data_IF_818829176185
#
_entry.id   IF_818829176185
#
_cell.length_a   1.000
_cell.length_b   1.000
_cell.length_c   1.000
_cell.angle_alpha   90.00
_cell.angle_beta   90.00
_cell.angle_gamma   90.00
#
_symmetry.space_group_name_H-M   'P 1'
#
loop_
_entity.id
_entity.type
_entity.pdbx_description
1 polymer ?
#
# COMPACT_ATOMS: atom_id res chain seq x y z
N UNK A 1 -14.21 51.62 -16.12
CA UNK A 1 -12.86 50.43 -16.39
C UNK A 1 -11.72 51.05 -16.03
N UNK A 2 -11.33 51.06 -14.45
CA UNK A 2 -9.93 51.85 -14.36
C UNK A 2 -8.91 50.18 -14.37
N UNK A 3 -7.65 50.38 -15.26
CA UNK A 3 -6.99 49.92 -15.79
C UNK A 3 -5.45 49.80 -14.63
N UNK A 4 -4.87 49.48 -13.63
CA UNK A 4 -4.18 49.36 -12.95
C UNK A 4 -2.57 48.63 -13.42
N UNK A 5 -1.81 49.50 -14.11
CA UNK A 5 -0.65 48.27 -14.85
C UNK A 5 0.26 47.47 -13.47
N UNK A 6 0.97 46.52 -14.21
CA UNK A 6 1.35 45.63 -13.97
C UNK A 6 3.34 46.11 -13.54
N UNK A 7 3.67 45.65 -12.03
CA UNK A 7 4.81 46.01 -11.59
C UNK A 7 6.29 44.92 -12.89
N UNK A 8 7.40 45.90 -13.33
CA UNK A 8 8.09 45.26 -14.19
C UNK A 8 8.79 44.55 -13.24
N UNK A 9 9.95 42.81 -13.48
CA UNK A 9 10.70 42.20 -12.96
C UNK A 9 12.26 42.77 -12.63
N UNK A 10 12.83 43.10 -10.99
CA UNK A 10 13.83 43.75 -10.83
C UNK A 10 14.88 42.42 -11.44
N UNK A 11 15.97 42.43 -12.03
CA UNK A 11 17.17 41.74 -12.34
C UNK A 11 18.07 42.04 -11.39
N UNK A 12 18.32 40.59 -11.03
CA UNK A 12 19.25 40.62 -9.87
C UNK A 12 20.50 39.91 -10.50
N UNK A 13 21.56 40.85 -10.43
CA UNK A 13 22.73 40.18 -10.82
C UNK A 13 23.67 39.23 -10.03
N UNK A 14 24.62 38.53 -11.04
CA UNK A 14 24.82 37.35 -10.18
C UNK A 14 25.98 37.90 -9.10
N UNK A 15 26.28 37.37 -8.37
CA UNK A 15 27.58 37.01 -6.92
C UNK A 15 28.72 36.45 -7.86
N UNK A 16 30.43 37.37 -7.63
CA UNK A 16 31.54 37.03 -8.17
C UNK A 16 32.03 36.35 -7.33
N UNK A 17 32.66 34.92 -8.07
CA UNK A 17 33.69 34.00 -7.20
C UNK A 17 34.98 34.91 -7.21
N UNK A 18 35.08 34.51 -5.96
CA UNK A 18 37.10 34.75 -5.60
C UNK A 18 36.86 33.27 -5.65
N UNK A 19 38.32 33.26 -6.87
CA UNK A 19 39.46 32.06 -6.26
C UNK A 19 40.41 32.52 -5.39
N UNK A 20 40.60 31.08 -4.50
CA UNK A 20 41.65 31.50 -3.68
C UNK A 20 42.52 30.29 -4.11
N UNK A 21 43.60 30.84 -4.80
CA UNK A 21 44.75 29.74 -4.90
C UNK A 21 45.59 29.60 -3.81
N UNK A 22 45.74 28.43 -3.17
CA UNK A 22 46.69 27.94 -2.27
C UNK A 22 47.92 27.37 -2.90
N UNK A 23 49.12 27.71 -2.50
CA UNK A 23 50.31 27.09 -3.19
C UNK A 23 50.88 26.18 -2.34
N UNK A 24 50.69 25.10 -2.78
CA UNK A 24 51.59 23.89 -2.11
C UNK A 24 52.77 23.63 -2.28
N UNK A 25 54.25 24.10 -1.56
CA UNK A 25 55.76 23.73 -1.98
C UNK A 25 55.81 22.04 -1.43
N UNK A 26 56.75 21.93 -2.72
CA UNK A 26 57.41 20.57 -3.51
C UNK A 26 58.02 20.52 -2.05
N UNK A 27 58.49 19.41 -1.22
CA UNK A 27 59.59 18.71 -0.69
C UNK A 27 59.79 17.75 -1.02
N UNK A 28 60.83 17.16 -1.57
CA UNK A 28 61.14 15.55 -2.17
C UNK A 28 61.62 15.32 -1.05
N UNK A 29 61.19 13.46 -0.79
CA UNK A 29 61.73 12.90 0.02
C UNK A 29 62.16 11.41 -0.32
N UNK A 30 62.85 10.78 -0.93
CA UNK A 30 63.16 9.44 -1.11
C UNK A 30 63.26 8.92 0.14
N UNK A 31 62.43 7.46 -0.28
CA UNK A 31 62.45 6.53 0.82
C UNK A 31 62.12 5.22 0.01
N UNK A 32 62.98 4.03 0.24
CA UNK A 32 63.34 3.06 -0.04
C UNK A 32 62.01 1.89 -0.38
N UNK A 33 61.99 1.43 -1.60
CA UNK A 33 61.21 0.09 -2.11
C UNK A 33 61.28 -0.74 -0.47
N UNK A 34 60.72 -1.38 0.16
CA UNK A 34 60.45 -2.45 0.43
C UNK A 34 59.00 -3.38 -0.14
N UNK A 35 59.78 -4.53 -1.00
CA UNK A 35 58.62 -5.03 -1.62
C UNK A 35 57.76 -6.21 -0.33
N UNK A 36 56.64 -5.73 0.34
CA UNK A 36 55.76 -6.96 0.64
C UNK A 36 54.86 -7.31 -0.03
N UNK A 37 55.00 -8.50 -0.47
CA UNK A 37 53.80 -8.92 -1.12
C UNK A 37 53.47 -9.76 -0.34
N UNK A 38 51.88 -8.91 -0.49
CA UNK A 38 50.99 -9.10 0.13
C UNK A 38 49.97 -10.33 -1.09
N UNK A 39 49.88 -11.58 -0.49
CA UNK A 39 48.95 -12.87 -0.92
C UNK A 39 47.45 -12.02 -0.62
N UNK A 40 47.11 -11.34 -1.39
CA UNK A 40 45.35 -10.91 -1.49
C UNK A 40 44.92 -12.10 -1.91
N UNK A 41 44.44 -13.28 -1.04
CA UNK A 41 44.15 -13.96 -0.89
C UNK A 41 42.19 -13.83 -1.28
N UNK A 42 41.60 -13.42 -2.21
CA UNK A 42 40.58 -13.02 -2.73
C UNK A 42 39.62 -14.15 -1.85
N UNK A 43 38.94 -14.07 -0.78
CA UNK A 43 37.97 -14.60 -0.57
C UNK A 43 37.19 -14.43 -1.62
N UNK A 44 36.58 -15.32 -2.72
CA UNK A 44 35.61 -15.82 -3.07
C UNK A 44 34.35 -15.81 -1.97
N UNK A 45 33.65 -15.20 -1.53
CA UNK A 45 32.00 -15.63 -1.32
C UNK A 45 31.62 -16.43 -2.17
N UNK A 46 31.53 -17.52 -1.99
CA UNK A 46 30.42 -18.32 -2.78
C UNK A 46 29.00 -17.80 -2.46
N UNK A 47 28.32 -17.23 -3.49
CA UNK A 47 27.11 -16.92 -3.40
C UNK A 47 26.01 -17.96 -3.05
N UNK A 48 25.31 -17.64 -2.20
CA UNK A 48 24.99 -18.71 -1.30
C UNK A 48 23.80 -20.08 -2.80
N UNK A 49 24.11 -21.12 -2.39
CA UNK A 49 24.03 -21.92 -3.77
C UNK A 49 22.67 -21.49 -4.19
N UNK A 50 21.81 -21.20 -4.97
CA UNK A 50 20.75 -21.41 -5.77
C UNK A 50 19.99 -22.86 -5.02
N UNK A 51 18.87 -22.15 -4.04
CA UNK A 51 18.07 -22.88 -3.45
C UNK A 51 17.47 -24.21 -4.86
N UNK A 52 17.29 -25.31 -5.00
CA UNK A 52 16.77 -26.16 -6.05
C UNK A 52 15.35 -25.39 -6.74
N UNK A 53 15.33 -24.40 -7.35
CA UNK A 53 14.17 -23.66 -8.03
C UNK A 53 13.37 -25.08 -8.81
N UNK A 54 12.28 -25.54 -8.38
CA UNK A 54 11.86 -25.97 -9.17
C UNK A 54 11.17 -25.83 -10.81
N UNK A 55 11.35 -26.86 -11.34
CA UNK A 55 10.86 -26.42 -13.09
C UNK A 55 9.18 -26.08 -13.13
N UNK A 56 8.19 -26.67 -12.23
CA UNK A 56 7.19 -26.89 -12.18
C UNK A 56 6.59 -26.27 -10.67
N UNK A 57 5.43 -25.21 -10.94
CA UNK A 57 4.93 -24.98 -9.84
C UNK A 57 3.25 -25.07 -9.95
N UNK A 58 2.32 -25.11 -8.65
CA UNK A 58 1.37 -24.49 -8.54
C UNK A 58 0.88 -23.45 -8.47
N UNK A 59 -0.07 -22.84 -9.09
CA UNK A 59 -0.27 -21.64 -8.73
C UNK A 59 -2.27 -21.50 -8.97
N UNK A 60 -3.27 -20.40 -8.49
CA UNK A 60 -4.59 -20.45 -8.83
C UNK A 60 -4.71 -19.41 -9.73
N UNK A 61 -5.42 -19.76 -10.74
CA UNK A 61 -6.27 -18.90 -11.77
C UNK A 61 -7.65 -18.35 -11.49
N UNK A 62 -8.14 -17.52 -11.97
CA UNK A 62 -9.56 -17.02 -12.10
C UNK A 62 -9.37 -16.96 -13.59
N UNK A 63 -10.15 -18.46 -13.82
CA UNK A 63 -10.78 -18.80 -15.29
C UNK A 63 -12.54 -18.02 -15.48
N UNK A 64 -12.75 -17.43 -16.66
CA UNK A 64 -13.94 -16.92 -17.42
C UNK A 64 -14.61 -18.06 -16.99
N UNK A 65 -15.96 -18.41 -16.71
CA UNK A 65 -17.02 -18.78 -16.62
C UNK A 65 -18.22 -18.66 -17.11
N UNK A 66 -18.85 -18.35 -18.19
CA UNK A 66 -19.68 -18.30 -19.25
C UNK A 66 -19.48 -16.48 -19.31
N UNK A 67 -20.85 -15.67 -19.46
CA UNK A 67 -21.03 -14.48 -19.45
C UNK A 67 -20.73 -14.07 -18.06
N UNK A 68 -20.93 -14.08 -17.17
CA UNK A 68 -20.52 -13.64 -15.73
C UNK A 68 -19.69 -14.03 -14.74
N UNK A 69 -18.76 -13.68 -14.55
CA UNK A 69 -18.10 -14.24 -13.45
C UNK A 69 -17.13 -15.19 -13.35
N UNK A 70 -15.95 -15.64 -12.77
CA UNK A 70 -15.10 -16.02 -12.62
C UNK A 70 -14.76 -17.32 -12.07
N UNK A 71 -14.12 -18.32 -12.06
CA UNK A 71 -14.14 -20.20 -11.01
C UNK A 71 -11.97 -19.30 -10.75
N UNK A 72 -12.15 -20.02 -9.09
CA UNK A 72 -10.59 -19.91 -9.23
C UNK A 72 -10.36 -21.35 -9.31
N UNK A 73 -9.74 -21.52 -9.77
CA UNK A 73 -9.11 -23.06 -10.37
C UNK A 73 -7.39 -23.34 -9.96
N UNK A 74 -7.03 -24.14 -9.20
CA UNK A 74 -5.70 -24.38 -8.99
C UNK A 74 -4.74 -25.15 -10.40
N UNK A 75 -4.21 -24.98 -10.87
CA UNK A 75 -3.39 -25.47 -11.78
C UNK A 75 -1.72 -25.58 -11.87
N UNK A 76 -1.04 -26.64 -12.48
CA UNK A 76 -0.29 -26.74 -12.80
C UNK A 76 0.86 -25.52 -13.72
N UNK A 77 2.01 -24.96 -13.83
CA UNK A 77 2.37 -23.92 -14.32
C UNK A 77 4.25 -23.86 -14.24
N UNK A 78 4.51 -23.50 -15.60
CA UNK A 78 6.13 -23.47 -15.39
C UNK A 78 6.67 -22.52 -14.58
N UNK A 79 7.45 -22.46 -13.78
CA UNK A 79 8.37 -21.42 -13.33
C UNK A 79 9.07 -20.59 -14.46
N UNK A 80 9.04 -19.51 -14.46
CA UNK A 80 9.51 -18.45 -15.22
C UNK A 80 10.93 -18.23 -14.69
N UNK A 81 11.81 -18.39 -15.30
CA UNK A 81 13.15 -17.95 -14.90
C UNK A 81 13.36 -15.91 -15.23
N UNK A 82 13.86 -15.74 -14.22
CA UNK A 82 13.86 -14.05 -14.59
C UNK A 82 14.56 -13.49 -15.21
N UNK A 83 14.13 -12.78 -16.27
CA UNK A 83 15.42 -11.74 -17.43
C UNK A 83 15.95 -10.69 -16.51
N UNK A 84 16.38 -9.67 -17.74
CA UNK A 84 17.26 -9.01 -17.31
C UNK A 84 16.29 -7.44 -15.83
N UNK A 85 16.75 -7.30 -15.31
CA UNK A 85 15.71 -6.77 -14.45
C UNK A 85 14.63 -7.14 -13.50
N UNK A 86 14.80 -8.54 -13.95
CA UNK A 86 13.75 -9.31 -12.95
C UNK A 86 14.62 -10.36 -11.83
N UNK A 87 13.48 -10.07 -11.03
CA UNK A 87 13.62 -11.28 -9.64
C UNK A 87 12.59 -12.10 -10.22
N UNK A 88 12.79 -13.33 -9.09
CA UNK A 88 12.07 -14.72 -9.24
C UNK A 88 12.03 -14.50 -7.35
N UNK A 89 10.75 -14.35 -7.18
CA UNK A 89 10.21 -14.67 -5.68
C UNK A 89 9.70 -15.68 -5.68
N UNK A 90 10.08 -16.69 -4.57
CA UNK A 90 9.33 -17.38 -4.09
C UNK A 90 8.33 -17.25 -3.05
N UNK A 91 6.91 -17.22 -3.45
CA UNK A 91 5.95 -16.37 -2.59
C UNK A 91 5.96 -17.09 -1.18
N UNK A 92 5.22 -16.42 0.42
CA UNK A 92 4.97 -16.93 1.37
C UNK A 92 3.71 -16.75 1.68
N UNK A 93 3.48 -15.64 1.55
CA UNK A 93 2.11 -15.27 1.86
C UNK A 93 1.71 -14.34 0.74
N UNK A 94 0.14 -14.30 0.74
CA UNK A 94 -0.56 -13.47 -0.19
C UNK A 94 -1.96 -12.90 0.85
N UNK A 95 -2.02 -11.89 0.31
CA UNK A 95 -3.67 -11.51 1.33
C UNK A 95 -4.75 -11.08 0.10
N UNK A 96 -6.26 -11.27 0.98
CA UNK A 96 -6.88 -11.04 0.28
C UNK A 96 -7.81 -9.29 0.42
N UNK A 97 -7.93 -8.29 -1.00
CA UNK A 97 -8.83 -7.40 -0.45
C UNK A 97 -10.27 -7.50 -1.44
N UNK A 98 -10.99 -6.47 -0.88
CA UNK A 98 -13.05 -6.62 -1.49
C UNK A 98 -12.85 -6.71 -2.99
N UNK A 99 -11.55 -5.82 -4.18
CA UNK A 99 -11.42 -5.75 -5.47
C UNK A 99 -11.22 -7.84 -6.34
N UNK A 100 -10.85 -8.45 -4.86
CA UNK A 100 -10.48 -9.82 -5.67
C UNK A 100 -11.81 -10.52 -5.52
N UNK A 101 -12.97 -10.51 -4.37
CA UNK A 101 -14.44 -11.14 -4.89
C UNK A 101 -14.71 -10.18 -6.21
N UNK A 102 -14.96 -8.82 -5.70
CA UNK A 102 -15.85 -8.11 -7.20
C UNK A 102 -14.91 -8.43 -8.80
N UNK A 103 -13.79 -9.13 -8.60
CA UNK A 103 -13.12 -9.67 -9.49
C UNK A 103 -13.69 -11.04 -10.16
N UNK A 104 -13.57 -11.96 -8.94
CA UNK A 104 -14.55 -13.24 -9.50
C UNK A 104 -16.17 -13.05 -9.74
N UNK A 105 -16.36 -12.33 -8.97
CA UNK A 105 -17.81 -12.23 -9.45
C UNK A 105 -18.40 -11.44 -10.67
N UNK A 106 -17.02 -10.77 -11.62
CA UNK A 106 -17.02 -10.15 -12.75
C UNK A 106 -18.05 -8.76 -12.54
N UNK A 107 -17.70 -8.09 -11.17
CA UNK A 107 -18.45 -7.04 -10.78
C UNK A 107 -17.51 -5.65 -10.63
N UNK A 108 -16.10 -6.19 -10.70
CA UNK A 108 -15.07 -5.04 -10.67
C UNK A 108 -15.48 -3.85 -12.27
N UNK A 109 -15.08 -2.76 -11.89
CA UNK A 109 -15.30 -1.56 -12.89
C UNK A 109 -14.37 -2.41 -14.30
N UNK A 110 -13.43 -2.99 -13.73
CA UNK A 110 -12.17 -3.18 -15.64
C UNK A 110 -11.93 -4.89 -15.22
N UNK A 111 -12.89 -5.50 -16.28
CA UNK A 111 -12.46 -6.74 -16.52
C UNK A 111 -11.34 -6.98 -16.49
N UNK A 112 -11.40 -8.47 -15.79
CA UNK A 112 -9.61 -8.60 -15.83
C UNK A 112 -9.60 -9.81 -17.69
N UNK A 113 -8.61 -10.42 -17.35
CA UNK A 113 -8.64 -11.62 -18.50
C UNK A 113 -9.05 -12.76 -18.31
N UNK A 114 -9.25 -13.17 -19.69
CA UNK A 114 -10.11 -15.15 -19.61
C UNK A 114 -9.33 -15.22 -18.54
N UNK A 115 -7.91 -15.50 -18.17
CA UNK A 115 -7.36 -16.61 -17.65
C UNK A 115 -6.33 -15.04 -16.71
N UNK A 116 -6.45 -15.56 -15.32
CA UNK A 116 -5.40 -14.52 -14.81
C UNK A 116 -4.83 -15.39 -13.35
N UNK A 117 -3.71 -15.06 -12.91
CA UNK A 117 -2.98 -15.47 -11.66
C UNK A 117 -3.78 -14.30 -10.23
N UNK A 118 -4.95 -14.89 -9.72
CA UNK A 118 -5.33 -13.37 -8.98
C UNK A 118 -4.29 -12.86 -7.47
N UNK A 119 -5.18 -11.54 -6.71
CA UNK A 119 -4.67 -11.51 -6.01
C UNK A 119 -3.31 -10.32 -6.17
N UNK A 120 -3.50 -9.08 -5.76
CA UNK A 120 -2.13 -8.06 -6.14
C UNK A 120 -1.32 -8.44 -4.74
N UNK A 121 -1.45 -8.98 -3.71
CA UNK A 121 -1.09 -8.40 -2.14
C UNK A 121 -0.20 -9.88 -2.08
N UNK A 122 1.27 -9.86 -2.07
CA UNK A 122 2.03 -10.60 -1.83
C UNK A 122 3.44 -10.34 -1.23
N UNK A 123 3.96 -11.47 -0.40
CA UNK A 123 5.49 -10.84 0.50
C UNK A 123 6.23 -12.83 -0.17
N UNK A 124 7.45 -12.36 0.16
CA UNK A 124 8.31 -13.66 -0.32
C UNK A 124 10.06 -13.27 0.09
N UNK A 125 10.52 -14.35 -0.61
CA UNK A 125 11.90 -14.44 -0.74
C UNK A 125 12.44 -14.62 -2.01
N UNK A 126 13.52 -13.46 -2.47
CA UNK A 126 14.05 -13.84 -3.62
C UNK A 126 14.65 -15.23 -4.04
N UNK A 127 14.12 -15.67 -4.80
CA UNK A 127 14.80 -17.46 -4.93
C UNK A 127 16.05 -17.02 -6.00
N UNK A 128 16.04 -16.18 -7.67
CA UNK A 128 16.48 -16.20 -8.19
C UNK A 128 17.21 -14.20 -8.65
N UNK A 129 17.97 -13.94 -9.47
CA UNK A 129 17.88 -12.88 -10.17
C UNK A 129 18.43 -12.83 -11.21
N UNK A 130 17.42 -11.99 -12.37
CA UNK A 130 18.33 -12.06 -13.86
C UNK A 130 19.13 -10.96 -13.93
N UNK A 131 19.94 -11.03 -15.28
CA UNK A 131 20.88 -10.19 -15.51
C UNK A 131 20.40 -8.64 -14.84
N UNK A 132 21.82 -7.95 -14.44
CA UNK A 132 21.15 -6.26 -14.39
C UNK A 132 20.69 -6.01 -13.18
N UNK A 133 20.24 -6.86 -12.42
CA UNK A 133 19.16 -6.66 -11.20
C UNK A 133 20.70 -5.95 -9.99
N UNK A 134 20.55 -5.15 -9.30
CA UNK A 134 21.03 -4.10 -8.41
C UNK A 134 20.42 -3.72 -7.01
N UNK A 135 18.91 -3.73 -7.34
CA UNK A 135 18.53 -2.97 -6.33
C UNK A 135 18.29 -4.93 -4.76
N UNK A 136 18.51 -5.78 -5.17
CA UNK A 136 18.24 -6.82 -4.52
C UNK A 136 19.15 -7.76 -4.85
N UNK A 137 19.42 -8.98 -3.59
CA UNK A 137 19.89 -9.77 -3.65
C UNK A 137 19.37 -11.28 -3.48
N UNK A 138 19.69 -12.61 -3.34
CA UNK A 138 19.00 -13.99 -3.62
C UNK A 138 19.05 -13.59 -2.08
N UNK A 139 17.83 -14.21 -1.45
CA UNK A 139 17.08 -14.27 0.12
C UNK A 139 16.70 -13.12 0.31
N UNK A 140 16.84 -12.12 -0.11
CA UNK A 140 16.14 -10.57 0.74
C UNK A 140 14.47 -10.96 0.21
N UNK A 141 14.31 -10.41 1.65
CA UNK A 141 12.37 -10.43 1.74
C UNK A 141 12.10 -9.44 1.31
N UNK A 142 10.68 -9.30 0.16
CA UNK A 142 10.01 -8.58 -0.20
C UNK A 142 8.67 -8.81 -0.13
N UNK A 143 7.61 -7.51 -0.56
CA UNK A 143 6.70 -7.69 -1.15
C UNK A 143 6.57 -6.46 -1.90
N UNK A 144 5.47 -7.49 -3.07
CA UNK A 144 5.00 -6.83 -4.37
C UNK A 144 4.39 -5.38 -3.97
N UNK A 145 4.47 -4.32 -4.61
CA UNK A 145 3.72 -3.48 -5.17
C UNK A 145 2.55 -3.40 -6.10
N UNK A 146 1.19 -2.77 -5.66
CA UNK A 146 0.26 -3.41 -6.16
C UNK A 146 0.06 -2.79 -7.78
N UNK A 147 0.77 -1.62 -8.15
CA UNK A 147 1.26 -0.77 -9.38
C UNK A 147 2.28 -1.15 -9.69
N UNK A 148 2.65 -1.93 -10.36
CA UNK A 148 4.30 -2.06 -11.16
C UNK A 148 4.98 -1.34 -12.18
N UNK A 149 4.04 -0.18 -12.22
CA UNK A 149 5.01 0.98 -12.82
C UNK A 149 4.33 2.13 -12.18
N UNK A 150 3.92 2.22 -11.67
CA UNK A 150 3.58 3.45 -10.01
C UNK A 150 4.75 3.89 -9.17
N UNK A 151 6.36 4.29 -9.41
CA UNK A 151 7.46 4.58 -8.92
C UNK A 151 7.37 5.01 -7.82
N UNK A 152 6.83 6.56 -8.82
CA UNK A 152 6.60 7.82 -7.25
C UNK A 152 5.98 9.11 -7.99
N UNK A 153 5.81 9.95 -7.47
CA UNK A 153 4.91 11.03 -8.05
C UNK A 153 3.46 10.71 -8.11
N UNK A 154 3.42 11.51 -9.33
CA UNK A 154 2.17 11.81 -10.04
C UNK A 154 1.60 10.32 -10.74
N UNK A 155 0.30 9.79 -10.29
CA UNK A 155 -0.15 8.62 -11.20
C UNK A 155 -0.07 8.07 -12.46
N UNK A 156 0.70 7.07 -13.22
CA UNK A 156 0.85 7.45 -14.61
C UNK A 156 -0.70 7.48 -15.34
N UNK A 157 -0.37 7.98 -16.29
CA UNK A 157 -2.22 7.74 -17.47
C UNK A 157 -2.53 6.18 -17.07
N UNK A 158 -1.59 5.50 -17.56
CA UNK A 158 -1.87 4.07 -17.97
C UNK A 158 -1.81 2.91 -16.78
N UNK A 159 -1.48 3.42 -15.22
CA UNK A 159 -1.64 2.81 -14.24
C UNK A 159 -2.17 1.79 -14.41
N UNK A 160 -2.88 1.92 -14.44
CA UNK A 160 -4.16 0.57 -14.18
C UNK A 160 -3.86 -0.87 -14.85
N UNK A 161 -3.15 -0.63 -15.85
CA UNK A 161 -3.02 -1.42 -17.23
C UNK A 161 -1.34 -2.44 -16.38
N UNK A 162 -1.13 -2.07 -15.19
CA UNK A 162 0.26 -2.57 -14.56
C UNK A 162 -0.60 -2.97 -13.08
N UNK A 163 -1.96 -3.17 -12.69
CA UNK A 163 -2.16 -3.78 -11.27
C UNK A 163 -1.90 -5.48 -11.61
N UNK A 164 -1.58 -5.78 -10.57
CA UNK A 164 -1.23 -7.18 -9.62
C UNK A 164 -2.25 -7.58 -10.29
N UNK A 165 -3.27 -9.15 -9.96
CA UNK A 165 -4.15 -10.04 -9.70
C UNK A 165 -5.30 -8.79 -10.59
N UNK A 166 -5.35 -7.87 -12.17
CA UNK A 166 -6.12 -7.60 -12.52
C UNK A 166 -5.59 -6.99 -13.91
N UNK A 167 -4.85 -6.20 -14.40
CA UNK A 167 -4.64 -6.70 -15.28
C UNK A 167 -3.43 -7.54 -16.21
N UNK A 168 -2.44 -7.60 -15.31
CA UNK A 168 -1.45 -8.43 -15.23
C UNK A 168 -1.57 -9.59 -14.38
N UNK A 169 -0.47 -10.43 -14.14
CA UNK A 169 -0.64 -11.79 -13.07
C UNK A 169 -0.45 -11.72 -11.74
N UNK A 170 -0.87 -11.86 -10.86
CA UNK A 170 -1.01 -11.52 -9.46
C UNK A 170 -0.27 -12.36 -8.56
N UNK A 171 -0.40 -12.61 -7.37
CA UNK A 171 0.63 -13.12 -6.38
C UNK A 171 0.02 -14.69 -5.99
N UNK A 172 -0.70 -15.12 -5.92
CA UNK A 172 -1.67 -16.67 -5.57
C UNK A 172 -0.90 -17.36 -6.72
N UNK A 173 0.52 -17.80 -6.52
CA UNK A 173 1.28 -18.77 -7.13
C UNK A 173 2.41 -18.98 -6.08
N UNK A 174 2.90 -19.95 -6.24
CA UNK A 174 4.67 -20.13 -5.29
C UNK A 174 5.39 -19.77 -5.97
N UNK A 175 5.64 -19.03 -7.16
CA UNK A 175 6.59 -18.35 -7.31
C UNK A 175 6.46 -17.31 -8.60
N UNK A 176 6.67 -16.20 -8.33
CA UNK A 176 6.28 -15.15 -9.26
C UNK A 176 7.52 -14.37 -10.14
N UNK A 177 7.80 -14.32 -10.93
CA UNK A 177 8.34 -13.55 -11.67
C UNK A 177 8.16 -11.71 -12.02
N UNK A 178 8.84 -10.72 -11.10
CA UNK A 178 8.29 -9.88 -11.31
C UNK A 178 9.37 -8.35 -11.35
N UNK A 179 9.67 -7.18 -12.00
CA UNK A 179 10.70 -6.02 -12.35
C UNK A 179 11.30 -6.23 -10.78
N UNK A 180 12.60 -5.77 -10.47
CA UNK A 180 13.41 -5.36 -9.54
C UNK A 180 12.54 -3.97 -8.76
N UNK A 181 11.71 -3.50 -9.55
CA UNK A 181 11.25 -2.05 -9.39
C UNK A 181 9.80 -2.11 -8.68
N UNK A 182 9.28 -3.24 -8.90
CA UNK A 182 7.89 -3.75 -8.82
C UNK A 182 8.20 -4.30 -7.69
N UNK A 183 8.93 -4.01 -6.28
CA UNK A 183 8.70 -4.86 -4.99
C UNK A 183 9.85 -3.84 -4.42
N UNK A 184 9.22 -3.63 -3.11
CA UNK A 184 9.95 -2.87 -2.21
C UNK A 184 10.35 -4.05 -1.03
N UNK A 185 11.45 -3.91 -0.13
CA UNK A 185 11.80 -4.47 0.88
C UNK A 185 11.21 -4.72 2.09
N UNK A 186 11.03 -5.36 2.51
CA UNK A 186 10.01 -6.03 3.93
C UNK A 186 10.80 -5.85 5.35
N UNK A 187 10.02 -4.83 5.88
CA UNK A 187 10.42 -4.55 7.16
C UNK A 187 10.87 -5.42 7.84
N UNK A 188 12.00 -5.77 8.86
CA UNK A 188 12.50 -6.97 9.34
C UNK A 188 11.84 -7.32 10.39
N UNK A 189 11.01 -6.61 11.08
CA UNK A 189 10.18 -6.91 12.40
C UNK A 189 8.78 -7.37 11.83
N UNK A 190 8.97 -7.38 10.30
CA UNK A 190 6.96 -8.48 9.97
C UNK A 190 7.61 -9.75 9.29
N UNK A 191 6.96 -10.70 9.59
CA UNK A 191 6.33 -12.34 9.32
C UNK A 191 6.34 -11.82 7.96
N UNK A 192 6.21 -13.20 6.73
CA UNK A 192 5.71 -13.05 5.79
C UNK A 192 3.88 -12.40 5.50
N UNK A 193 3.27 -13.09 6.33
CA UNK A 193 1.93 -13.55 6.44
C UNK A 193 1.84 -11.52 6.60
N UNK A 194 2.48 -10.86 7.83
CA UNK A 194 1.81 -9.82 8.29
C UNK A 194 2.29 -8.60 7.26
N UNK A 195 3.65 -9.05 6.30
CA UNK A 195 4.17 -8.38 4.76
C UNK A 195 3.06 -8.81 3.45
N UNK A 196 2.55 -9.47 3.74
CA UNK A 196 1.72 -9.96 2.59
C UNK A 196 0.59 -9.11 2.41
N UNK A 197 0.12 -7.91 3.93
CA UNK A 197 -1.23 -7.51 3.94
C UNK A 197 -0.93 -5.63 3.62
N UNK A 198 0.35 -5.41 3.12
CA UNK A 198 0.55 -4.36 3.19
C UNK A 198 0.26 -3.74 1.86
N UNK A 199 0.38 -4.54 0.93
CA UNK A 199 0.62 -3.51 -0.69
C UNK A 199 -0.66 -2.82 -1.14
N UNK A 200 -2.01 -3.17 -0.91
CA UNK A 200 -3.23 -2.44 -1.25
C UNK A 200 -3.54 -1.58 0.27
N UNK A 201 -3.90 -2.70 1.04
CA UNK A 201 -4.62 -1.49 2.41
C UNK A 201 -4.12 -0.59 3.01
N UNK A 202 -2.50 -1.32 3.14
CA UNK A 202 -1.97 -0.48 4.28
C UNK A 202 -0.90 0.29 3.45
N UNK A 203 -1.01 0.57 2.10
CA UNK A 203 -0.24 1.73 1.01
C UNK A 203 -2.12 2.55 1.14
N UNK A 204 -2.91 1.81 1.03
CA UNK A 204 -3.92 2.91 0.88
C UNK A 204 -4.29 3.77 1.57
N UNK A 205 -4.21 3.22 3.48
CA UNK A 205 -4.52 4.41 4.28
C UNK A 205 -3.22 5.15 4.76
N UNK A 206 -2.37 4.50 4.38
CA UNK A 206 -1.38 5.96 4.32
C UNK A 206 -0.97 7.01 3.64
N UNK A 207 -1.42 6.31 2.12
CA UNK A 207 -1.94 7.73 0.98
C UNK A 207 -2.71 8.28 1.40
N UNK A 208 -4.15 7.69 1.72
CA UNK A 208 -5.03 8.80 2.50
C UNK A 208 -4.41 9.68 3.69
N UNK A 209 -4.35 9.13 4.90
CA UNK A 209 -3.94 10.02 5.54
C UNK A 209 -2.53 10.68 6.08
N UNK A 210 -1.56 10.53 5.17
CA UNK A 210 -0.48 10.66 5.77
C UNK A 210 0.20 11.49 4.56
N UNK A 211 -0.11 10.94 3.08
CA UNK A 211 0.48 11.60 1.97
C UNK A 211 -0.49 12.77 1.09
N UNK A 212 -1.85 12.40 1.60
CA UNK A 212 -2.26 13.52 0.87
C UNK A 212 -3.33 14.00 2.15
N UNK A 213 -3.65 13.31 3.30
CA UNK A 213 -4.84 13.98 4.38
C UNK A 213 -3.11 14.97 5.24
N UNK A 214 -2.26 14.80 5.18
CA UNK A 214 -1.28 15.26 5.96
C UNK A 214 -1.69 14.92 7.43
N UNK A 215 -2.29 14.04 8.02
CA UNK A 215 -2.25 13.99 9.40
C UNK A 215 -1.64 14.15 10.52
N UNK A 216 -1.73 15.15 11.76
CA UNK A 216 -0.72 15.23 12.22
C UNK A 216 -1.43 14.82 13.67
N UNK A 217 -0.39 15.04 14.48
CA UNK A 217 -0.83 14.25 15.98
C UNK A 217 -1.73 15.36 16.83
N UNK A 218 -2.57 14.56 17.30
CA UNK A 218 -3.92 15.26 17.83
C UNK A 218 -5.14 15.14 16.74
N UNK A 219 -4.83 15.22 15.97
CA UNK A 219 -6.33 15.70 14.77
C UNK A 219 -7.90 14.02 14.76
N UNK A 220 -8.31 14.15 14.73
CA UNK A 220 -9.58 13.39 14.84
C UNK A 220 -9.48 13.00 13.61
N UNK A 221 -9.86 11.57 13.56
CA UNK A 221 -9.68 10.60 11.86
C UNK A 221 -10.76 9.72 12.27
N UNK A 222 -11.85 9.75 11.10
CA UNK A 222 -13.05 9.17 11.16
C UNK A 222 -12.54 7.68 9.73
N UNK A 223 -12.82 6.79 10.37
CA UNK A 223 -12.50 5.04 10.24
C UNK A 223 -13.92 4.61 9.48
N UNK A 224 -14.34 4.17 8.65
CA UNK A 224 -15.30 3.77 8.20
C UNK A 224 -15.38 2.02 7.80
N UNK A 225 -15.83 1.65 8.70
CA UNK A 225 -15.98 -0.26 9.13
C UNK A 225 -14.46 -0.36 9.32
N UNK A 226 -14.79 -1.76 9.14
CA UNK A 226 -13.22 -2.73 9.95
C UNK A 226 -12.82 -3.14 9.30
N UNK A 227 -12.75 -3.04 7.94
CA UNK A 227 -11.89 -3.77 6.85
C UNK A 227 -10.21 -3.75 6.96
N UNK A 228 -9.79 -3.64 5.67
CA UNK A 228 -8.25 -3.54 5.46
C UNK A 228 -8.17 -2.38 6.32
N UNK A 229 -8.34 -1.63 5.09
CA UNK A 229 -7.97 0.12 5.05
C UNK A 229 -8.27 0.65 6.20
N UNK A 230 -9.31 0.50 6.83
CA UNK A 230 -9.93 1.36 8.08
C UNK A 230 -9.37 0.16 9.41
N UNK A 231 -8.64 -0.66 9.37
CA UNK A 231 -7.95 -1.62 10.39
C UNK A 231 -6.31 -0.77 10.65
N UNK A 232 -6.01 -0.37 9.17
CA UNK A 232 -4.48 0.19 9.05
C UNK A 232 -4.71 1.51 9.46
N UNK A 233 -5.50 2.00 8.82
CA UNK A 233 -5.38 3.57 9.52
C UNK A 233 -6.34 3.92 10.97
N UNK A 234 -6.62 2.82 11.96
CA UNK A 234 -6.95 3.20 12.97
C UNK A 234 -5.53 3.11 13.92
N UNK A 235 -4.41 2.09 13.35
CA UNK A 235 -3.31 1.69 13.59
C UNK A 235 -2.08 2.95 13.18
N UNK A 236 -2.29 3.37 12.08
CA UNK A 236 -1.25 4.66 12.25
C UNK A 236 -1.57 5.69 12.71
N UNK A 237 -2.94 6.17 13.06
CA UNK A 237 -3.81 7.51 13.66
C UNK A 237 -2.64 7.35 14.99
N UNK A 238 -3.39 6.03 15.68
CA UNK A 238 -2.93 5.75 17.26
C UNK A 238 -1.49 5.56 17.28
N UNK A 239 -0.77 5.23 16.31
CA UNK A 239 0.66 4.96 16.47
C UNK A 239 1.43 6.72 16.52
N UNK A 240 0.65 7.79 15.16
CA UNK A 240 1.03 8.81 15.02
C UNK A 240 0.89 9.64 15.83
N UNK A 241 -0.51 9.35 17.12
CA UNK A 241 -0.46 10.44 18.40
C UNK A 241 -2.23 11.05 17.43
N UNK A 242 -2.74 10.85 16.69
CA UNK A 242 -3.93 10.93 16.23
C UNK A 242 -5.34 10.64 17.22
N UNK A 243 -6.74 10.96 16.98
CA UNK A 243 -7.78 10.40 18.06
C UNK A 243 -8.77 9.51 17.04
N UNK A 244 -8.43 8.42 16.52
CA UNK A 244 -9.11 7.81 15.55
C UNK A 244 -10.51 7.44 16.01
N UNK A 245 -11.50 7.75 15.30
CA UNK A 245 -13.31 7.27 15.49
C UNK A 245 -13.71 5.92 14.39
N UNK A 246 -13.73 5.20 14.94
CA UNK A 246 -14.32 4.00 13.70
C UNK A 246 -15.63 4.01 14.01
N UNK A 247 -16.03 3.63 12.67
CA UNK A 247 -17.50 2.96 12.56
C UNK A 247 -17.70 1.21 12.24
N UNK A 248 -18.58 0.87 12.82
CA UNK A 248 -18.88 -0.64 12.12
C UNK A 248 -20.15 -1.09 12.52
N UNK A 249 -20.87 -2.02 11.92
CA UNK A 249 -21.99 -2.93 11.89
C UNK A 249 -21.90 -3.88 13.28
N UNK A 250 -21.07 -3.99 13.90
CA UNK A 250 -21.17 -5.20 14.92
C UNK A 250 -19.93 -4.37 16.26
N UNK A 251 -20.55 -4.51 16.98
CA UNK A 251 -20.39 -4.37 18.57
C UNK A 251 -19.03 -5.02 19.05
N UNK A 252 -19.05 -6.28 18.41
CA UNK A 252 -17.66 -7.21 18.80
C UNK A 252 -16.58 -6.51 17.98
N UNK A 253 -16.65 -6.17 16.87
CA UNK A 253 -15.58 -5.67 15.96
C UNK A 253 -15.28 -4.56 16.51
N UNK A 254 -15.91 -3.69 17.56
CA UNK A 254 -15.90 -2.16 17.86
C UNK A 254 -15.08 -2.73 19.13
N UNK A 255 -15.26 -3.26 19.89
CA UNK A 255 -15.19 -3.63 20.87
C UNK A 255 -12.87 -3.57 20.65
N UNK A 256 -13.01 -4.54 19.61
CA UNK A 256 -11.39 -5.35 19.26
C UNK A 256 -10.89 -3.86 18.56
N UNK A 257 -11.62 -3.13 17.99
CA UNK A 257 -10.96 -1.14 17.12
C UNK A 257 -10.49 -0.86 18.93
N UNK A 258 -11.51 -0.66 20.19
CA UNK A 258 -10.85 -0.17 21.31
C UNK A 258 -10.11 -1.01 21.85
N UNK A 259 -9.75 -1.97 21.93
CA UNK A 259 -8.63 -2.32 22.14
C UNK A 259 -7.19 -1.70 21.56
N UNK A 260 -7.74 -1.60 20.25
CA UNK A 260 -6.55 -1.56 19.43
C UNK A 260 -6.60 0.16 19.62
N UNK A 261 -6.74 1.25 20.35
CA UNK A 261 -6.76 2.42 20.39
C UNK A 261 -7.58 3.45 20.02
N UNK A 262 -8.76 2.67 19.57
CA UNK A 262 -9.91 3.97 18.76
C UNK A 262 -10.29 4.69 20.28
N UNK A 263 -9.72 5.61 19.52
CA UNK A 263 -10.66 7.27 20.49
C UNK A 263 -12.59 7.04 20.70
N UNK A 264 -13.16 6.87 19.56
CA UNK A 264 -14.55 6.51 19.46
C UNK A 264 -14.87 5.42 18.49
N UNK A 265 -16.19 4.78 18.57
CA UNK A 265 -16.45 3.39 18.13
C UNK A 265 -18.04 3.87 18.35
N UNK A 266 -18.67 3.70 17.12
CA UNK A 266 -20.22 4.26 16.28
C UNK A 266 -20.38 3.20 15.89
N UNK A 267 -22.01 2.10 16.25
CA UNK A 267 -22.11 1.24 15.56
C UNK A 267 -23.45 1.73 14.70
N UNK A 268 -22.93 2.07 13.13
CA UNK A 268 -23.76 2.61 12.30
C UNK A 268 -25.56 1.76 12.46
N UNK A 269 -25.27 0.69 12.86
CA UNK A 269 -26.34 -0.24 12.36
C UNK A 269 -27.40 0.12 13.48
N UNK A 270 -27.21 0.54 14.05
CA UNK A 270 -28.08 1.04 15.65
C UNK A 270 -27.99 2.90 15.90
N UNK A 271 -27.51 3.61 15.17
CA UNK A 271 -27.15 4.76 14.68
C UNK A 271 -26.69 5.30 13.52
N UNK A 272 -28.35 5.46 13.29
CA UNK A 272 -28.01 5.66 11.29
C UNK A 272 -27.24 7.03 11.17
N UNK A 273 -27.71 7.95 11.90
CA UNK A 273 -27.03 9.43 12.03
C UNK A 273 -26.17 9.24 12.40
N UNK A 274 -24.71 8.54 12.18
CA UNK A 274 -23.85 8.42 13.02
C UNK A 274 -22.66 9.55 12.76
N UNK A 275 -23.22 10.48 11.98
CA UNK A 275 -22.49 12.16 12.15
C UNK A 275 -22.33 12.59 13.20
N UNK A 276 -23.61 12.86 14.01
CA UNK A 276 -24.32 13.26 15.41
C UNK A 276 -22.94 12.61 16.06
N UNK A 277 -23.07 11.95 16.68
CA UNK A 277 -21.84 11.28 17.52
C UNK A 277 -20.48 11.41 17.42
N UNK A 278 -20.25 11.58 15.75
CA UNK A 278 -18.60 12.19 15.20
C UNK A 278 -18.56 13.55 16.03
N UNK A 279 -19.32 14.37 15.10
CA UNK A 279 -19.36 15.69 15.79
C UNK A 279 -19.31 15.67 17.65
N UNK A 280 -20.26 15.18 18.47
CA UNK A 280 -20.10 15.22 19.78
C UNK A 280 -18.68 14.65 20.16
N UNK A 281 -17.91 13.58 19.56
CA UNK A 281 -16.83 13.31 20.05
C UNK A 281 -15.83 14.66 19.57
N UNK A 282 -16.44 15.53 18.79
CA UNK A 282 -14.98 16.62 18.20
C UNK A 282 -15.64 17.75 19.00
N UNK A 283 -16.21 17.68 19.90
CA UNK A 283 -16.59 18.92 20.37
C UNK A 283 -17.40 19.78 19.04
N UNK A 284 -18.07 19.21 18.41
CA UNK A 284 -19.51 19.83 17.19
C UNK A 284 -17.50 20.87 16.26
N UNK A 285 -16.67 20.50 15.89
CA UNK A 285 -15.84 20.73 15.32
C UNK A 285 -16.09 20.13 14.02
N UNK A 286 -15.96 18.58 13.98
CA UNK A 286 -15.72 17.71 13.49
C UNK A 286 -14.47 16.93 13.01
N UNK A 287 -14.37 15.71 12.09
CA UNK A 287 -12.86 15.57 11.67
C UNK A 287 -11.63 15.71 11.25
N UNK A 288 -10.76 16.13 11.10
CA UNK A 288 -9.45 16.43 10.54
C UNK A 288 -9.23 15.77 8.99
N UNK A 289 -9.74 14.26 9.29
CA UNK A 289 -9.16 13.36 8.27
C UNK A 289 -10.20 12.42 7.82
N UNK A 290 -10.74 11.77 6.85
CA UNK A 290 -11.75 10.35 6.91
C UNK A 290 -11.20 10.05 5.91
N UNK A 291 -11.15 8.53 6.39
CA UNK A 291 -11.29 7.20 5.15
C UNK A 291 -12.16 6.85 5.45
N UNK A 292 -12.67 7.31 3.89
CA UNK A 292 -14.24 6.82 3.05
C UNK A 292 -14.12 5.84 2.45
N UNK A 293 -14.48 4.86 2.75
CA UNK A 293 -14.89 3.36 1.88
C UNK A 293 -16.02 2.96 1.88
N UNK A 294 -17.22 3.60 2.08
CA UNK A 294 -18.43 3.13 2.08
C UNK A 294 -19.26 3.73 0.43
N UNK A 295 -18.66 4.86 0.31
CA UNK A 295 -19.56 5.32 -1.26
C UNK A 295 -20.65 5.91 -1.07
N UNK A 296 -21.82 6.21 -1.40
CA UNK A 296 -22.53 6.53 -2.04
C UNK A 296 -23.45 6.23 -0.88
N UNK A 297 -23.80 5.42 -0.04
CA UNK A 297 -24.24 5.53 1.11
C UNK A 297 -23.75 5.98 2.39
N UNK A 298 -22.43 6.50 2.37
CA UNK A 298 -21.63 6.86 3.73
C UNK A 298 -21.56 8.40 3.28
N UNK A 299 -21.45 9.27 2.39
CA UNK A 299 -20.25 9.94 1.53
C UNK A 299 -21.05 11.33 2.07
N UNK A 300 -22.58 10.98 2.56
CA UNK A 300 -23.22 12.30 3.10
C UNK A 300 -22.94 12.94 4.49
N UNK A 301 -23.01 11.42 5.16
CA UNK A 301 -22.30 11.50 6.27
C UNK A 301 -21.18 12.03 6.79
N UNK A 302 -19.84 11.72 6.02
CA UNK A 302 -18.25 11.93 5.83
C UNK A 302 -18.90 12.99 5.94
N UNK A 303 -19.11 13.86 4.68
CA UNK A 303 -19.10 15.64 4.27
C UNK A 303 -20.12 16.02 5.64
N UNK A 304 -20.95 15.93 6.16
CA UNK A 304 -21.49 16.29 7.49
C UNK A 304 -20.21 16.34 8.52
N UNK A 305 -19.14 14.92 8.90
CA UNK A 305 -18.34 15.34 10.13
C UNK A 305 -17.46 15.46 9.68
N UNK A 306 -16.74 16.31 8.64
CA UNK A 306 -15.49 16.85 8.23
C UNK A 306 -15.28 17.97 8.69
N UNK A 307 -14.34 18.53 9.75
CA UNK A 307 -14.13 19.72 10.24
C UNK A 307 -13.72 20.87 8.65
N UNK A 308 -14.00 21.82 9.62
CA UNK A 308 -13.56 23.24 8.49
C UNK A 308 -12.09 23.24 8.16
N UNK A 309 -11.84 23.46 6.69
CA UNK A 309 -10.18 22.76 6.47
C UNK A 309 -9.65 21.10 6.49
N UNK A 310 -10.80 20.68 6.65
CA UNK A 310 -10.30 18.70 6.72
C UNK A 310 -10.31 18.48 5.27
N UNK A 311 -9.89 17.00 4.84
CA UNK A 311 -9.89 16.10 3.95
C UNK A 311 -10.48 15.01 4.08
N UNK A 312 -10.98 14.53 3.08
CA UNK A 312 -11.94 12.95 2.54
C UNK A 312 -11.01 12.45 1.49
N UNK A 313 -10.20 11.36 1.99
CA UNK A 313 -9.79 10.60 1.39
C UNK A 313 -10.94 9.46 0.69
N UNK A 314 -11.28 9.70 -0.64
CA UNK A 314 -12.20 8.98 -1.15
C UNK A 314 -11.75 7.20 -1.85
N UNK A 315 -11.80 6.68 -1.13
CA UNK A 315 -11.18 5.02 -1.41
C UNK A 315 -12.33 4.59 -1.67
N UNK A 316 -13.05 4.08 -1.51
CA UNK A 316 -14.15 2.57 -2.13
C UNK A 316 -15.86 3.24 -2.53
N UNK A 317 -15.91 2.39 -2.54
CA UNK A 317 -17.67 2.48 -2.84
C UNK A 317 -18.70 1.06 -2.69
N UNK A 318 -17.98 0.80 -1.40
CA UNK A 318 -19.25 -0.73 -0.89
C UNK A 318 -20.65 -0.39 -0.77
N UNK A 319 -21.15 0.17 -0.91
CA UNK A 319 -22.56 0.77 -1.28
C UNK A 319 -22.74 1.04 -2.44
N UNK A 320 -21.56 1.40 -3.10
CA UNK A 320 -21.74 1.36 -4.44
C UNK A 320 -20.94 3.04 -4.84
N UNK A 321 -20.76 3.26 -6.13
CA UNK A 321 -19.86 4.04 -6.88
C UNK A 321 -20.94 5.09 -7.07
N UNK A 322 -21.25 6.22 -6.53
CA UNK A 322 -21.94 7.40 -6.87
C UNK A 322 -22.02 8.59 -5.37
N UNK A 323 -22.80 9.20 -5.35
CA UNK A 323 -22.93 9.97 -4.45
C UNK A 323 -22.89 11.56 -5.11
N UNK A 324 -23.44 12.46 -4.16
CA UNK A 324 -23.26 14.21 -4.85
C UNK A 324 -22.35 14.73 -3.79
N UNK A 325 -21.42 15.39 -4.25
CA UNK A 325 -20.22 16.24 -3.74
C UNK A 325 -21.14 17.35 -3.66
N UNK A 326 -21.30 18.77 -2.79
CA UNK A 326 -21.90 19.65 -2.81
C UNK A 326 -20.90 20.51 -2.62
N UNK A 327 -20.72 21.04 -3.92
CA UNK A 327 -19.47 21.87 -4.26
C UNK A 327 -19.59 23.19 -2.83
N UNK A 328 -20.86 23.65 -2.91
CA UNK A 328 -20.75 24.90 -2.10
C UNK A 328 -20.56 24.57 -0.59
N UNK A 329 -20.93 23.51 -0.32
CA UNK A 329 -20.38 22.76 1.37
C UNK A 329 -19.01 23.01 1.22
N UNK A 330 -18.20 22.43 0.31
CA UNK A 330 -16.53 22.27 0.23
C UNK A 330 -15.73 23.49 0.09
N UNK A 331 -16.58 24.70 -0.88
CA UNK A 331 -16.08 25.73 -0.84
C UNK A 331 -16.11 26.89 0.20
N UNK A 332 -17.62 26.95 1.07
CA UNK A 332 -17.60 27.44 2.80
C UNK A 332 -16.84 27.28 3.59
N UNK A 333 -16.04 25.91 3.69
CA UNK A 333 -15.84 25.06 4.48
C UNK A 333 -14.02 24.55 4.64
N UNK A 334 -13.33 24.92 3.30
CA UNK A 334 -12.51 25.23 2.83
C UNK A 334 -11.82 23.04 2.66
N UNK A 335 -12.80 22.31 2.58
CA UNK A 335 -13.08 20.93 2.70
C UNK A 335 -12.18 20.37 1.31
N UNK A 336 -11.14 19.83 1.30
CA UNK A 336 -10.32 18.83 0.28
C UNK A 336 -11.11 17.28 -0.12
N UNK A 337 -11.44 17.19 -1.40
CA UNK A 337 -11.43 15.46 -1.58
C UNK A 337 -10.72 15.25 -2.32
N UNK A 338 -10.03 13.90 -2.13
CA UNK A 338 -9.04 13.03 -2.78
C UNK A 338 -9.41 11.89 -3.08
N UNK A 339 -9.46 11.66 -4.45
CA UNK A 339 -9.63 9.97 -5.00
C UNK A 339 -8.15 9.43 -4.59
N UNK A 340 -8.34 8.16 -3.84
CA UNK A 340 -7.37 7.44 -2.98
C UNK A 340 -6.95 6.13 -4.30
N UNK A 341 -6.37 5.61 -4.82
CA UNK A 341 -5.90 4.50 -5.97
C UNK A 341 -4.83 4.26 -5.44
N UNK A 342 -4.68 2.97 -4.29
CA UNK A 342 -3.55 2.65 -3.39
C UNK A 342 -2.44 3.93 -3.18
N UNK A 343 -1.37 3.35 -4.08
CA UNK A 343 -0.19 3.99 -3.95
C UNK A 343 1.23 3.97 -4.33
N UNK A 344 1.76 5.11 -4.53
CA UNK A 344 3.23 4.61 -5.50
C UNK A 344 4.09 3.48 -4.34
N UNK A 345 5.22 2.79 -5.16
CA UNK A 345 6.43 2.66 -4.51
C UNK A 345 6.92 3.36 -3.20
N UNK A 346 7.30 4.72 -3.87
CA UNK A 346 7.69 5.61 -2.98
C UNK A 346 6.33 6.15 -1.39
N UNK A 347 5.51 5.56 -1.45
CA UNK A 347 4.31 5.69 -0.46
C UNK A 347 4.80 4.55 0.02
N UNK A 348 4.84 3.56 -0.32
CA UNK A 348 4.93 2.06 0.36
C UNK A 348 6.50 1.83 1.12
N UNK A 349 7.68 2.55 0.31
CA UNK A 349 8.78 3.03 1.33
C UNK A 349 9.01 3.81 2.43
N UNK A 350 7.88 4.40 2.08
CA UNK A 350 7.83 5.66 3.25
C UNK A 350 7.39 5.22 4.53
N UNK A 351 6.32 4.21 4.17
CA UNK A 351 5.36 3.27 5.18
C UNK A 351 6.45 2.47 5.92
N UNK A 352 6.74 1.82 4.75
CA UNK A 352 7.50 0.51 5.45
C UNK A 352 9.09 1.21 6.25
N UNK A 353 9.60 2.47 6.02
CA UNK A 353 10.30 3.54 7.12
C UNK A 353 9.80 3.56 8.30
N UNK A 354 8.10 3.97 8.56
CA UNK A 354 7.70 4.48 9.59
C UNK A 354 7.07 2.94 10.33
N UNK A 355 6.77 1.66 9.68
CA UNK A 355 6.82 0.12 10.02
C UNK A 355 8.08 -0.09 11.34
N UNK A 356 9.29 0.41 10.70
CA UNK A 356 10.48 -0.58 10.92
C UNK A 356 11.11 0.39 12.23
N UNK A 357 10.59 1.29 12.53
CA UNK A 357 10.36 2.14 13.70
C UNK A 357 9.88 1.88 14.60
N UNK A 358 8.46 1.34 14.24
CA UNK A 358 7.45 1.53 15.67
C UNK A 358 7.21 -0.50 15.90
N UNK A 359 6.03 -0.24 17.03
CA UNK A 359 5.69 -1.81 17.15
C UNK A 359 4.71 -2.36 16.31
N UNK A 360 4.89 -1.54 15.20
CA UNK A 360 3.44 -2.33 14.45
C UNK A 360 3.33 -3.44 14.00
N UNK A 361 2.33 -3.84 13.78
CA UNK A 361 1.72 -5.36 13.76
C UNK A 361 0.27 -5.60 13.35
N UNK A 362 0.01 -5.80 11.24
CA UNK A 362 -1.23 -5.84 11.15
C UNK A 362 -2.38 -6.19 11.93
N UNK A 363 -3.55 -5.96 11.93
CA UNK A 363 -4.55 -7.16 12.34
C UNK A 363 -4.91 -7.87 11.02
N UNK A 364 -4.51 -9.19 11.59
CA UNK A 364 -4.90 -10.45 10.14
C UNK A 364 -6.16 -11.17 10.96
N UNK A 365 -7.11 -11.37 10.47
CA UNK A 365 -8.24 -12.05 11.13
C UNK A 365 -7.91 -13.29 11.09
N UNK A 366 -7.60 -14.00 10.12
CA UNK A 366 -7.47 -15.75 9.81
C UNK A 366 -6.36 -15.89 8.40
N UNK A 367 -5.05 -16.94 8.96
CA UNK A 367 -4.81 -17.28 7.84
C UNK A 367 -5.27 -19.02 7.36
N UNK A 368 -4.97 -19.22 5.57
CA UNK A 368 -5.55 -20.20 5.69
C UNK A 368 -4.23 -21.05 4.22
N UNK A 369 -4.17 -22.02 4.78
CA UNK A 369 -3.26 -22.81 3.70
C UNK A 369 -3.23 -22.34 2.06
N UNK A 370 -2.67 -22.75 1.74
CA UNK A 370 -2.71 -22.60 -0.07
C UNK A 370 -3.93 -23.27 -0.78
N UNK A 371 -3.81 -24.62 -0.18
CA UNK A 371 -4.94 -25.40 -1.16
C UNK A 371 -6.39 -25.32 -0.15
N UNK A 372 -6.41 -24.03 0.85
CA UNK A 372 -8.25 -23.76 0.96
C UNK A 372 -8.35 -22.19 0.62
N UNK A 373 -7.61 -21.97 -0.38
CA UNK A 373 -7.80 -20.52 -1.27
C UNK A 373 -9.33 -20.13 -1.55
N UNK A 374 -9.88 -20.75 -1.56
CA UNK A 374 -11.38 -20.75 -2.21
C UNK A 374 -12.50 -20.19 -0.47
N UNK A 375 -11.88 -21.03 0.71
CA UNK A 375 -12.38 -20.65 1.76
C UNK A 375 -12.33 -19.41 2.24
N UNK A 376 -10.88 -18.73 2.05
CA UNK A 376 -10.35 -17.54 2.29
C UNK A 376 -11.44 -16.16 1.53
N UNK A 377 -11.86 -16.83 -0.11
CA UNK A 377 -12.32 -15.78 -0.60
C UNK A 377 -13.60 -15.82 0.05
N UNK A 378 -14.52 -16.96 0.38
CA UNK A 378 -15.62 -17.43 0.80
C UNK A 378 -15.86 -16.30 2.67
N UNK A 379 -14.55 -16.63 3.40
CA UNK A 379 -14.74 -15.58 4.10
C UNK A 379 -14.83 -14.01 4.03
N UNK A 380 -13.91 -13.68 2.34
CA UNK A 380 -13.60 -12.19 2.16
C UNK A 380 -15.12 -11.79 1.91
N UNK A 381 -15.80 -12.55 1.19
CA UNK A 381 -17.49 -12.30 0.90
C UNK A 381 -18.19 -12.31 1.87
N UNK A 382 -18.26 -13.07 2.81
CA UNK A 382 -19.28 -13.11 3.78
C UNK A 382 -19.21 -11.51 5.04
N UNK A 383 -18.34 -10.68 4.90
CA UNK A 383 -17.86 -9.51 5.64
C UNK A 383 -17.91 -9.59 6.97
N UNK A 384 -17.66 -11.29 7.57
CA UNK A 384 -18.23 -11.64 8.72
C UNK A 384 -16.48 -11.84 9.60
N UNK A 385 -15.29 -11.01 8.99
CA UNK A 385 -13.55 -10.95 9.24
C UNK A 385 -13.60 -8.90 9.72
N UNK A 386 -12.14 -8.96 10.43
CA UNK A 386 -11.63 -7.91 10.74
C UNK A 386 -10.29 -7.44 10.48
N UNK A 387 -10.34 -6.69 9.34
CA UNK A 387 -8.74 -6.06 8.93
C UNK A 387 -8.50 -7.38 7.84
N UNK A 388 -7.28 -7.91 7.96
CA UNK A 388 -7.22 -8.95 6.83
C UNK A 388 -6.99 -10.50 6.53
N UNK A 389 -7.22 -10.91 5.85
CA UNK A 389 -7.41 -12.25 5.13
C UNK A 389 -5.89 -12.81 4.60
N UNK A 390 -5.55 -13.64 4.97
CA UNK A 390 -4.38 -14.55 4.73
C UNK A 390 -4.07 -15.91 4.03
N UNK A 391 -3.41 -16.08 3.22
CA UNK A 391 -3.42 -17.43 2.64
C UNK A 391 -1.59 -17.40 2.83
N UNK A 392 -1.26 -18.85 3.42
CA UNK A 392 0.08 -19.14 3.55
C UNK A 392 0.62 -20.12 2.44
N UNK A 393 2.01 -20.05 1.87
CA UNK A 393 2.07 -20.89 0.93
C UNK A 393 3.30 -21.63 1.50
#
# INVERSE_FOLDING_TARGET
>A
MKTYPLPVPCSLAPPHRNRLVVAIPRRVASICFMVLAYFTGAVTSAAPAAKDIPTQQQQYRLTRTGQQGYKLELKDAPVRAPGAHEILIRVRAVSLNRRDVLLMKGQYPIAPRESLVPLSDGAGEIAAIGPGVTRFHVGDRVAAIFFQRWLRGRQPADVATSALGGDIDGMLTQYATLSEEGVVALPKNLSFEEGATLPCAAVTAWNGLVTRGRMQPGDYVLLEGTGGVSMFGLQFATLMGAKPIITSSSDAKLARAKELGAFGTINYKTTTDWEKPVLALTGNVGVNEILEVGGKDSLSHALASVAPGGHIALIGGLGGFGGDIPALSLMVRNVSVSGIYVGSRENFEAMNAFIAKTHFKPVIDQVFEFKDAQAAYDLMESDKFSGKIVIRL
#
